data_IF_422642529228
#
_entry.id   IF_422642529228
#
_cell.length_a   1.000
_cell.length_b   1.000
_cell.length_c   1.000
_cell.angle_alpha   90.00
_cell.angle_beta   90.00
_cell.angle_gamma   90.00
#
_symmetry.space_group_name_H-M   'P 1'
#
loop_
_entity.id
_entity.type
_entity.pdbx_description
1 polymer ?
#
# COMPACT_ATOMS: atom_id res chain seq x y z
N UNK A 1 3.80 0.21 -0.93
CA UNK A 1 3.01 1.41 -1.40
C UNK A 1 3.80 2.60 -2.07
N UNK A 2 5.13 2.89 -1.20
CA UNK A 2 5.92 4.37 -1.72
C UNK A 2 6.81 3.77 -3.06
N UNK A 3 7.30 2.54 -3.13
CA UNK A 3 8.11 1.90 -4.26
C UNK A 3 7.50 1.62 -5.25
N UNK A 4 5.62 1.64 -5.33
CA UNK A 4 4.93 1.25 -6.36
C UNK A 4 4.26 2.85 -6.77
N UNK A 5 4.10 3.50 -6.20
CA UNK A 5 3.89 4.86 -6.21
C UNK A 5 4.95 5.52 -7.51
N UNK A 6 6.27 5.20 -6.57
CA UNK A 6 7.46 5.38 -7.54
C UNK A 6 7.56 5.04 -8.68
N UNK A 7 7.23 3.61 -9.06
CA UNK A 7 7.21 3.09 -10.12
C UNK A 7 6.05 3.97 -11.31
N UNK A 8 5.17 3.96 -10.69
CA UNK A 8 4.12 4.13 -11.70
C UNK A 8 4.79 5.90 -12.46
N UNK A 9 4.99 6.84 -11.25
CA UNK A 9 5.27 7.94 -11.48
C UNK A 9 6.76 8.08 -12.62
N UNK A 10 7.48 6.70 -12.47
CA UNK A 10 8.56 6.83 -13.48
C UNK A 10 7.62 6.28 -14.78
N UNK A 11 7.11 5.35 -14.51
CA UNK A 11 6.66 4.93 -16.01
C UNK A 11 5.92 6.06 -16.91
N UNK A 12 4.90 6.93 -16.56
CA UNK A 12 4.78 8.15 -17.01
C UNK A 12 5.29 8.88 -17.23
N UNK A 13 6.35 9.48 -16.51
CA UNK A 13 7.31 10.29 -16.92
C UNK A 13 8.42 9.39 -17.90
N UNK A 14 8.00 8.61 -18.53
CA UNK A 14 9.52 7.96 -18.94
C UNK A 14 10.14 8.61 -20.03
N UNK A 15 9.26 9.27 -21.12
CA UNK A 15 9.69 10.24 -21.75
C UNK A 15 10.57 11.55 -21.54
N UNK A 16 10.26 12.00 -20.20
CA UNK A 16 10.75 13.46 -19.71
C UNK A 16 11.99 12.91 -18.64
N UNK A 17 12.39 11.78 -18.79
CA UNK A 17 13.23 10.71 -17.66
C UNK A 17 14.45 12.56 -17.58
N UNK A 18 15.11 12.94 -16.37
CA UNK A 18 15.00 12.03 -15.03
C UNK A 18 13.14 12.54 -13.92
N UNK A 19 12.34 13.80 -14.90
CA UNK A 19 11.58 13.82 -14.76
C UNK A 19 10.44 13.59 -13.22
N UNK A 20 10.08 14.02 -12.00
CA UNK A 20 9.44 12.83 -11.05
C UNK A 20 8.01 13.98 -11.05
N UNK A 21 6.95 13.79 -10.74
CA UNK A 21 5.43 14.77 -10.09
C UNK A 21 6.27 14.59 -8.53
N UNK A 22 6.57 13.34 -8.16
CA UNK A 22 6.79 13.36 -6.54
C UNK A 22 8.40 13.19 -6.32
N UNK A 23 9.11 13.92 -6.55
CA UNK A 23 10.56 13.84 -6.40
C UNK A 23 11.24 13.65 -4.76
N UNK A 24 10.36 14.20 -3.99
CA UNK A 24 10.66 13.39 -2.63
C UNK A 24 9.48 12.68 -2.16
N UNK A 25 9.94 11.58 -1.55
CA UNK A 25 8.93 10.47 -0.85
C UNK A 25 9.76 9.95 0.50
N UNK A 26 8.69 10.15 1.84
CA UNK A 26 9.27 9.76 3.08
C UNK A 26 8.54 8.84 3.42
N UNK A 27 8.86 7.70 4.25
CA UNK A 27 8.26 6.81 4.87
C UNK A 27 7.96 7.15 6.58
N UNK A 28 6.86 7.47 6.92
CA UNK A 28 6.97 7.71 8.56
C UNK A 28 7.64 6.14 9.35
N UNK A 29 8.73 6.80 10.11
CA UNK A 29 9.31 5.13 11.15
C UNK A 29 8.49 5.34 12.30
N UNK A 30 7.98 4.32 12.55
CA UNK A 30 7.14 3.67 13.27
C UNK A 30 5.86 4.10 13.49
N UNK A 31 5.27 4.27 11.55
CA UNK A 31 3.94 4.25 11.34
C UNK A 31 2.93 5.28 12.33
N UNK A 32 1.80 4.88 11.94
CA UNK A 32 0.75 6.38 12.41
C UNK A 32 0.76 5.92 14.28
N UNK A 33 1.10 4.28 14.38
CA UNK A 33 1.27 4.18 15.79
C UNK A 33 2.84 4.84 16.74
N UNK A 34 3.42 4.95 16.23
CA UNK A 34 4.74 5.34 17.05
C UNK A 34 4.31 7.26 17.03
N UNK A 35 3.80 7.42 15.66
CA UNK A 35 3.09 9.23 15.43
C UNK A 35 2.31 9.75 16.81
N UNK A 36 1.41 8.51 17.09
CA UNK A 36 0.16 8.95 17.84
C UNK A 36 0.69 9.13 19.27
N UNK A 37 1.53 8.35 19.64
CA UNK A 37 2.38 7.94 20.94
C UNK A 37 2.88 8.98 21.19
N UNK A 38 3.44 10.03 20.49
CA UNK A 38 4.14 11.26 20.58
C UNK A 38 3.39 12.27 20.39
N UNK A 39 2.24 12.62 19.79
CA UNK A 39 1.40 13.08 19.61
C UNK A 39 0.38 13.33 20.20
N UNK A 40 0.23 12.44 21.37
CA UNK A 40 -1.10 12.78 22.08
C UNK A 40 -1.51 13.98 22.37
N UNK A 41 -2.50 14.74 22.39
CA UNK A 41 -2.84 15.94 23.33
C UNK A 41 -2.60 17.07 22.26
N UNK A 42 -2.17 16.74 21.25
CA UNK A 42 -1.64 17.70 19.98
C UNK A 42 -3.02 17.73 18.92
N UNK A 43 -3.33 18.89 18.34
CA UNK A 43 -4.19 19.13 17.22
C UNK A 43 -3.66 18.17 16.34
N UNK A 44 -2.77 17.02 15.55
CA UNK A 44 -2.29 16.57 14.01
C UNK A 44 -2.78 15.57 14.13
N UNK A 45 -4.19 14.74 15.01
CA UNK A 45 -4.50 13.51 14.50
C UNK A 45 -6.63 13.99 14.32
N UNK A 46 -7.19 13.66 14.05
CA UNK A 46 -8.83 13.94 13.84
C UNK A 46 -9.49 12.61 13.42
N UNK A 47 -10.03 11.98 13.79
CA UNK A 47 -10.36 11.80 15.36
C UNK A 47 -9.52 11.86 16.01
N UNK A 48 -8.84 12.42 17.87
CA UNK A 48 -7.94 12.11 18.30
C UNK A 48 -8.29 10.59 18.97
N UNK A 49 -8.10 9.46 18.25
CA UNK A 49 -7.88 8.23 18.60
C UNK A 49 -7.17 7.29 17.69
N UNK A 50 -6.78 6.04 18.20
CA UNK A 50 -6.11 5.22 17.65
C UNK A 50 -6.27 3.74 17.37
N UNK A 51 -6.82 3.41 16.33
CA UNK A 51 -8.03 2.14 16.64
C UNK A 51 -6.87 1.13 15.75
N UNK A 52 -5.75 0.19 16.43
CA UNK A 52 -5.64 -1.12 16.30
C UNK A 52 -5.81 -1.68 15.11
N UNK A 53 -4.98 -2.47 14.36
CA UNK A 53 -5.44 -2.97 12.88
C UNK A 53 -6.72 -4.43 13.50
N UNK A 54 -5.83 -4.79 15.01
CA UNK A 54 -6.40 -6.08 15.45
C UNK A 54 -7.78 -6.15 16.50
N UNK A 55 -7.93 -4.51 16.30
CA UNK A 55 -9.07 -3.84 17.39
C UNK A 55 -10.43 -5.20 17.25
N UNK A 56 -11.04 -5.19 18.48
CA UNK A 56 -11.94 -6.57 18.57
C UNK A 56 -12.75 -6.17 17.51
N UNK A 57 -13.53 -4.72 17.71
CA UNK A 57 -14.73 -4.39 17.38
C UNK A 57 -15.10 -4.53 15.74
N UNK A 58 -13.68 -4.59 15.07
CA UNK A 58 -13.15 -4.34 13.37
C UNK A 58 -12.80 -5.94 12.97
N UNK A 59 -12.29 -6.74 13.61
CA UNK A 59 -11.87 -8.53 13.24
C UNK A 59 -12.90 -8.98 12.45
N UNK A 60 -14.23 -9.10 12.60
CA UNK A 60 -14.64 -9.51 11.24
C UNK A 60 -14.86 -8.51 10.03
N UNK A 61 -14.99 -7.58 9.62
CA UNK A 61 -14.46 -6.48 8.89
C UNK A 61 -13.18 -7.00 8.32
N UNK A 62 -11.92 -7.20 9.13
CA UNK A 62 -10.34 -7.16 8.79
C UNK A 62 -10.35 -8.56 7.90
N UNK A 63 -11.00 -9.43 8.59
CA UNK A 63 -11.09 -11.08 7.93
C UNK A 63 -11.64 -11.00 6.50
N UNK A 64 -12.77 -10.51 6.79
CA UNK A 64 -13.57 -10.25 5.23
C UNK A 64 -12.46 -9.24 3.98
N UNK A 65 -12.01 -8.38 4.00
CA UNK A 65 -11.56 -7.41 3.27
C UNK A 65 -10.21 -8.46 2.95
N UNK A 66 -9.45 -9.07 3.99
CA UNK A 66 -8.26 -9.57 3.50
C UNK A 66 -8.59 -10.91 3.24
N UNK A 67 -9.83 -11.48 3.27
CA UNK A 67 -10.53 -13.04 2.05
C UNK A 67 -10.59 -12.38 0.66
N UNK A 68 -11.06 -11.30 0.39
CA UNK A 68 -10.95 -10.74 -0.49
C UNK A 68 -9.80 -10.18 -1.14
N UNK A 69 -8.86 -9.81 -0.29
CA UNK A 69 -7.69 -9.34 -0.98
C UNK A 69 -6.57 -10.48 -1.66
N UNK A 70 -6.45 -11.53 -0.74
CA UNK A 70 -5.74 -12.55 -0.64
C UNK A 70 -6.68 -13.51 -1.89
N UNK A 71 -7.55 -13.63 -2.33
CA UNK A 71 -8.73 -13.98 -3.77
C UNK A 71 -8.06 -13.27 -4.43
N UNK A 72 -7.85 -11.99 -4.76
CA UNK A 72 -7.53 -11.24 -5.88
C UNK A 72 -6.13 -11.43 -6.08
N UNK A 73 -5.44 -11.16 -5.07
CA UNK A 73 -4.08 -11.36 -4.77
C UNK A 73 -3.21 -12.94 -5.73
N UNK A 74 -4.05 -13.48 -5.66
CA UNK A 74 -4.19 -15.16 -5.58
C UNK A 74 -4.40 -15.46 -7.21
N UNK A 75 -5.67 -14.30 -8.08
CA UNK A 75 -5.72 -14.67 -9.18
C UNK A 75 -4.90 -14.05 -10.10
N UNK A 76 -4.60 -12.54 -9.27
CA UNK A 76 -3.22 -11.75 -10.60
C UNK A 76 -2.11 -12.12 -10.26
N UNK A 77 -1.67 -13.56 -9.61
CA UNK A 77 -0.54 -14.34 -9.60
C UNK A 77 -1.07 -15.60 -10.92
N UNK A 78 -1.80 -16.26 -10.52
CA UNK A 78 -2.59 -17.12 -11.55
C UNK A 78 -2.63 -16.53 -13.10
N UNK A 79 -2.84 -15.41 -13.06
CA UNK A 79 -2.64 -14.55 -14.40
C UNK A 79 -1.64 -14.39 -14.92
N UNK A 80 -0.52 -13.95 -14.31
CA UNK A 80 1.04 -13.90 -14.56
C UNK A 80 1.85 -15.11 -14.53
N UNK A 81 1.54 -16.20 -13.86
CA UNK A 81 1.81 -17.47 -14.50
C UNK A 81 1.62 -18.52 -16.30
N UNK A 82 0.20 -17.78 -16.44
CA UNK A 82 -0.59 -18.27 -17.77
C UNK A 82 0.22 -17.20 -18.17
N UNK A 83 0.31 -16.01 -18.22
CA UNK A 83 1.08 -15.17 -19.45
C UNK A 83 2.57 -14.96 -19.20
N UNK A 84 3.29 -16.09 -18.35
CA UNK A 84 4.96 -16.42 -18.87
C UNK A 84 4.51 -17.82 -19.32
N UNK A 85 3.65 -18.70 -19.29
CA UNK A 85 3.64 -19.62 -20.21
C UNK A 85 3.14 -19.70 -21.07
N UNK A 86 2.24 -19.03 -21.60
CA UNK A 86 2.56 -18.41 -23.11
C UNK A 86 3.75 -17.27 -23.60
N UNK A 87 4.18 -17.01 -23.44
CA UNK A 87 5.49 -15.92 -23.77
C UNK A 87 6.82 -16.76 -24.19
N UNK A 88 6.69 -19.00 -23.53
CA UNK A 88 7.44 -19.61 -23.67
C UNK A 88 6.74 -20.97 -24.65
N UNK A 89 6.50 -20.41 -25.65
CA UNK A 89 6.01 -21.17 -26.75
C UNK A 89 5.84 -20.82 -27.97
N UNK A 90 7.23 -21.05 -28.21
CA UNK A 90 8.23 -20.84 -29.61
C UNK A 90 9.13 -22.23 -29.72
#
# INVERSE_FOLDING_TARGET
MAHHLRSLDRELNAVNYPHLSYPELYVLEGGYRGFFAHTVGKPHCVPQNYVEMDDECHKTECKAQMAKFTKSFSQKLKNKSISWSRSNSF
#
